data_IF_799204387571
#
_entry.id   IF_799204387571
#
_cell.length_a   1.000
_cell.length_b   1.000
_cell.length_c   1.000
_cell.angle_alpha   90.00
_cell.angle_beta   90.00
_cell.angle_gamma   90.00
#
_symmetry.space_group_name_H-M   'P 1'
#
loop_
_entity.id
_entity.type
_entity.pdbx_description
1 polymer ?
#
# COMPACT_ATOMS: atom_id res chain seq x y z
N UNK A 1 45.45 -47.17 34.86
CA UNK A 1 44.01 -46.70 34.88
C UNK A 1 43.53 -45.48 35.73
N UNK A 2 43.78 -45.30 37.21
CA UNK A 2 42.64 -43.55 37.75
C UNK A 2 43.47 -42.71 36.73
N UNK A 3 45.10 -42.27 36.44
CA UNK A 3 45.04 -41.25 35.97
C UNK A 3 44.47 -40.83 34.50
N UNK A 4 44.78 -41.79 33.82
CA UNK A 4 43.64 -41.65 32.48
C UNK A 4 42.19 -41.41 33.09
N UNK A 5 41.39 -41.92 33.36
CA UNK A 5 39.96 -41.90 34.16
C UNK A 5 39.73 -40.39 34.44
N UNK A 6 41.11 -39.37 35.23
CA UNK A 6 41.17 -38.38 35.59
C UNK A 6 40.92 -37.33 34.28
N UNK A 7 42.20 -37.55 33.43
CA UNK A 7 41.89 -36.62 32.41
C UNK A 7 41.10 -37.35 31.35
N UNK A 8 40.39 -37.94 31.22
CA UNK A 8 38.85 -38.04 30.70
C UNK A 8 37.42 -37.00 31.32
N UNK A 9 37.50 -37.28 32.37
CA UNK A 9 36.50 -36.60 32.92
C UNK A 9 36.85 -35.00 33.20
N UNK A 10 38.31 -34.46 33.22
CA UNK A 10 38.64 -33.21 32.43
C UNK A 10 37.75 -32.58 31.98
N UNK A 11 38.29 -33.49 30.69
CA UNK A 11 38.44 -33.35 29.47
C UNK A 11 36.47 -33.18 29.17
N UNK A 12 35.95 -33.99 29.58
CA UNK A 12 34.39 -33.89 29.58
C UNK A 12 34.02 -32.40 30.04
N UNK A 13 34.88 -32.29 31.06
CA UNK A 13 33.62 -31.08 31.69
C UNK A 13 34.38 -30.01 30.87
N UNK A 14 35.40 -29.53 30.34
CA UNK A 14 35.75 -28.93 29.59
C UNK A 14 34.82 -28.67 28.30
N UNK A 15 34.32 -29.81 27.71
CA UNK A 15 33.48 -29.56 26.76
C UNK A 15 31.70 -29.10 26.98
N UNK A 16 31.88 -28.87 28.68
CA UNK A 16 30.20 -28.54 28.68
C UNK A 16 30.55 -27.16 28.62
N UNK A 17 31.08 -26.04 28.66
CA UNK A 17 31.36 -24.80 28.63
C UNK A 17 31.57 -23.94 27.71
N UNK A 18 31.52 -24.75 26.09
CA UNK A 18 30.99 -24.76 24.80
C UNK A 18 29.44 -24.74 24.78
N UNK A 19 28.92 -24.64 25.27
CA UNK A 19 27.34 -24.79 24.94
C UNK A 19 26.76 -23.14 25.45
N UNK A 20 27.15 -21.96 25.08
CA UNK A 20 26.42 -20.96 25.52
C UNK A 20 25.49 -20.42 24.46
N UNK A 21 24.43 -20.56 25.09
CA UNK A 21 23.20 -20.37 24.22
C UNK A 21 22.34 -18.99 24.39
N UNK A 22 23.29 -18.11 23.93
CA UNK A 22 22.79 -16.64 23.92
C UNK A 22 22.56 -17.18 21.92
N UNK A 23 21.37 -16.96 22.07
CA UNK A 23 20.91 -17.20 20.60
C UNK A 23 20.04 -16.54 19.74
N UNK A 24 19.93 -15.27 20.73
CA UNK A 24 18.82 -14.13 20.79
C UNK A 24 19.53 -12.84 20.33
N UNK A 25 20.25 -12.38 19.39
CA UNK A 25 20.51 -11.19 18.98
C UNK A 25 19.88 -11.05 17.80
N UNK A 26 18.70 -10.32 18.39
CA UNK A 26 18.19 -9.72 17.42
C UNK A 26 18.54 -8.04 17.49
N UNK A 27 19.36 -7.15 16.66
CA UNK A 27 19.30 -5.79 17.13
C UNK A 27 18.37 -4.91 16.48
N UNK A 28 17.54 -5.23 15.72
CA UNK A 28 16.13 -4.61 15.93
C UNK A 28 14.86 -5.61 15.25
N UNK A 29 14.04 -5.28 15.24
CA UNK A 29 12.50 -5.78 14.18
C UNK A 29 11.28 -4.68 13.95
N UNK A 30 10.73 -4.76 13.25
CA UNK A 30 10.55 -4.01 12.26
C UNK A 30 9.52 -4.02 11.49
N UNK A 31 7.96 -3.64 11.18
CA UNK A 31 7.41 -3.33 10.20
C UNK A 31 7.69 -2.33 9.21
N UNK A 32 7.62 -2.44 8.22
CA UNK A 32 7.27 -1.68 6.98
C UNK A 32 5.57 -1.17 7.04
N UNK A 33 5.51 0.16 7.13
CA UNK A 33 4.22 0.54 6.76
C UNK A 33 4.19 1.90 6.06
N UNK A 34 3.16 1.22 5.15
CA UNK A 34 2.70 2.86 4.00
C UNK A 34 1.35 2.88 3.92
N UNK A 35 1.58 4.55 3.70
CA UNK A 35 -0.17 5.01 3.41
C UNK A 35 -0.87 5.05 2.65
N UNK A 36 -1.88 4.18 2.89
CA UNK A 36 -3.05 3.43 1.93
C UNK A 36 -4.23 4.71 1.55
N UNK A 37 -4.31 4.68 0.35
CA UNK A 37 -5.50 5.73 0.05
C UNK A 37 -6.07 5.01 -0.83
N UNK A 38 -7.55 4.99 -0.65
CA UNK A 38 -8.96 4.43 -1.60
C UNK A 38 -9.09 5.84 -2.09
N UNK A 39 -9.22 5.47 -3.83
CA UNK A 39 -9.62 6.22 -4.65
C UNK A 39 -10.83 6.09 -5.46
N UNK A 40 -11.61 6.24 -4.86
CA UNK A 40 -12.90 6.39 -5.33
C UNK A 40 -13.48 7.01 -6.26
N UNK A 41 -15.14 6.65 -7.39
CA UNK A 41 -15.67 7.54 -8.25
C UNK A 41 -16.56 8.76 -7.16
N UNK A 42 -16.33 9.84 -7.33
CA UNK A 42 -17.39 10.93 -7.22
C UNK A 42 -18.59 10.14 -7.39
N UNK A 43 -19.11 9.80 -8.58
CA UNK A 43 -20.61 9.72 -9.47
C UNK A 43 -20.79 8.18 -9.57
N UNK A 44 -21.79 7.59 -9.41
CA UNK A 44 -21.93 6.43 -10.45
C UNK A 44 -22.22 6.46 -12.00
N UNK A 45 -21.92 5.41 -12.70
CA UNK A 45 -21.82 5.55 -13.51
C UNK A 45 -21.32 3.98 -14.66
N UNK A 46 -21.40 3.81 -15.86
CA UNK A 46 -20.52 3.19 -16.71
C UNK A 46 -19.31 3.45 -16.80
N UNK A 47 -17.91 2.22 -16.60
CA UNK A 47 -16.69 2.44 -16.81
C UNK A 47 -16.41 2.52 -18.15
N UNK A 48 -15.76 3.47 -19.08
CA UNK A 48 -15.88 3.49 -20.73
C UNK A 48 -14.33 2.85 -20.36
N UNK A 49 -13.22 3.65 -19.76
CA UNK A 49 -11.95 3.37 -19.87
C UNK A 49 -11.54 3.01 -18.16
N UNK A 50 -10.32 1.94 -18.29
CA UNK A 50 -9.61 1.54 -16.96
C UNK A 50 -8.46 1.44 -17.63
N UNK A 51 -7.46 2.28 -16.83
CA UNK A 51 -5.87 2.00 -17.35
C UNK A 51 -5.21 1.16 -16.54
N UNK A 52 -5.19 1.74 -14.52
CA UNK A 52 -4.38 1.42 -13.64
C UNK A 52 -4.16 -0.38 -13.30
N UNK A 53 -3.44 -0.65 -13.36
CA UNK A 53 -2.82 -1.87 -13.24
C UNK A 53 -2.13 -2.13 -12.34
N UNK A 54 -1.71 -3.63 -11.39
CA UNK A 54 -1.17 -3.64 -10.46
C UNK A 54 0.00 -3.85 -10.02
N UNK A 55 0.67 -2.92 -9.49
CA UNK A 55 2.86 -2.48 -9.24
C UNK A 55 2.82 -0.98 -10.56
N UNK A 56 1.54 -0.59 -10.69
CA UNK A 56 1.71 0.62 -11.37
C UNK A 56 2.24 1.86 -10.44
N UNK A 57 3.22 3.03 -10.99
CA UNK A 57 3.12 4.26 -10.29
C UNK A 57 2.37 5.35 -10.94
N UNK A 58 1.21 5.78 -10.05
CA UNK A 58 0.46 6.64 -10.58
C UNK A 58 1.65 7.98 -10.15
N UNK A 59 1.56 9.14 -11.06
CA UNK A 59 1.47 10.38 -10.92
C UNK A 59 0.24 11.45 -10.21
N UNK A 60 0.46 11.86 -9.27
CA UNK A 60 -0.43 12.92 -9.37
C UNK A 60 -1.35 13.48 -10.24
N UNK A 61 -2.92 13.59 -10.03
CA UNK A 61 -3.99 13.77 -10.70
C UNK A 61 -3.77 13.32 -12.45
N UNK A 62 -3.07 11.91 -12.34
CA UNK A 62 -3.18 11.25 -13.19
C UNK A 62 -4.74 10.39 -13.43
N UNK A 63 -5.55 10.20 -14.59
CA UNK A 63 -6.51 10.01 -15.00
C UNK A 63 -6.06 8.86 -14.84
N UNK A 64 -6.86 7.45 -14.68
CA UNK A 64 -6.89 5.97 -14.26
C UNK A 64 -8.00 5.36 -14.98
N UNK A 65 -9.30 6.01 -14.33
CA UNK A 65 -10.35 5.66 -14.76
C UNK A 65 -11.45 6.66 -15.15
N UNK A 66 -12.40 6.23 -16.69
CA UNK A 66 -13.38 7.65 -16.73
C UNK A 66 -14.46 6.77 -16.95
N UNK A 67 -15.44 7.74 -16.21
CA UNK A 67 -16.94 7.32 -15.99
C UNK A 67 -17.75 7.75 -17.22
N UNK A 68 -18.39 7.43 -17.41
CA UNK A 68 -19.17 8.07 -19.11
C UNK A 68 -20.18 9.40 -18.55
N UNK A 69 -19.30 9.92 -19.04
CA UNK A 69 -19.86 11.81 -19.05
C UNK A 69 -21.25 12.55 -19.49
N UNK A 70 -21.63 11.68 -20.06
CA UNK A 70 -22.59 12.10 -21.36
C UNK A 70 -23.89 12.71 -20.37
N UNK A 71 -24.22 12.12 -19.26
CA UNK A 71 -25.38 12.77 -18.24
C UNK A 71 -24.92 13.64 -17.74
N UNK A 72 -23.78 14.01 -16.82
CA UNK A 72 -23.67 15.69 -16.57
C UNK A 72 -23.56 16.44 -17.55
N UNK A 73 -22.44 16.25 -18.60
CA UNK A 73 -22.41 17.07 -19.90
C UNK A 73 -23.67 17.51 -20.25
N UNK A 74 -24.90 17.14 -20.54
CA UNK A 74 -26.42 17.07 -20.90
C UNK A 74 -26.71 18.20 -19.80
N UNK A 75 -26.93 17.83 -18.69
CA UNK A 75 -26.85 18.24 -17.89
C UNK A 75 -26.40 19.98 -17.53
N UNK A 76 -25.49 19.95 -17.48
CA UNK A 76 -24.36 21.59 -17.83
C UNK A 76 -24.77 22.04 -18.81
N UNK A 77 -24.96 21.29 -20.10
CA UNK A 77 -25.45 22.15 -20.95
C UNK A 77 -26.78 23.03 -20.95
N UNK A 78 -28.05 22.25 -20.40
CA UNK A 78 -29.30 22.18 -20.03
C UNK A 78 -29.29 23.68 -19.08
N UNK A 79 -28.49 23.29 -17.84
CA UNK A 79 -28.48 24.63 -17.12
C UNK A 79 -27.68 26.17 -17.70
N UNK A 80 -26.66 25.60 -18.59
CA UNK A 80 -26.10 26.60 -19.46
C UNK A 80 -27.14 27.48 -20.31
N UNK A 81 -27.90 26.70 -21.19
CA UNK A 81 -28.67 27.37 -21.94
C UNK A 81 -29.84 28.00 -21.27
N UNK A 82 -30.26 27.33 -20.03
CA UNK A 82 -31.31 28.26 -19.57
C UNK A 82 -30.70 29.65 -18.33
N UNK A 83 -29.35 29.57 -18.12
CA UNK A 83 -28.63 30.50 -17.72
C UNK A 83 -28.77 31.61 -18.75
N UNK A 84 -28.41 31.43 -20.08
CA UNK A 84 -28.59 32.27 -21.04
C UNK A 84 -29.77 32.97 -21.71
N UNK A 85 -30.81 32.26 -21.75
CA UNK A 85 -32.15 32.08 -21.82
C UNK A 85 -32.81 33.60 -20.91
N UNK A 86 -32.24 33.20 -19.71
CA UNK A 86 -32.42 34.31 -19.20
C UNK A 86 -32.32 35.83 -18.42
N UNK A 87 -30.78 35.57 -19.51
CA UNK A 87 -29.87 36.61 -19.23
C UNK A 87 -30.52 37.48 -20.42
N UNK A 88 -31.08 36.63 -21.36
CA UNK A 88 -31.49 37.56 -22.79
C UNK A 88 -32.87 38.37 -22.54
N UNK A 89 -32.92 37.82 -21.29
CA UNK A 89 -35.44 38.37 -20.81
C UNK A 89 -34.51 39.37 -20.06
N UNK A 90 -33.26 39.68 -19.23
CA UNK A 90 -33.45 40.44 -18.16
C UNK A 90 -32.38 41.99 -18.63
N UNK A 91 -32.01 41.67 -19.91
CA UNK A 91 -31.50 43.11 -20.80
C UNK A 91 -33.08 43.65 -21.67
#
# INVERSE_FOLDING_TARGET
MNRYLSTFIAVGLLSLTACNSDKNEFDATGVFEADEVIVAAENAGRILQFDAKEGDSLAKDQVTVLIDPVGLELQKAQVDASMQALQEKTI
#
